data_IF_304386544892
#
_entry.id   IF_304386544892
#
_cell.length_a   1.000
_cell.length_b   1.000
_cell.length_c   1.000
_cell.angle_alpha   90.00
_cell.angle_beta   90.00
_cell.angle_gamma   90.00
#
_symmetry.space_group_name_H-M   'P 1'
#
loop_
_entity.id
_entity.type
_entity.pdbx_description
1 polymer ?
#
# COMPACT_ATOMS: atom_id res chain seq x y z
N UNK A 1 6.83 -63.82 35.44
CA UNK A 1 7.39 -63.17 34.43
C UNK A 1 6.54 -62.64 33.46
N UNK A 2 5.70 -61.56 32.75
CA UNK A 2 5.25 -61.52 31.80
C UNK A 2 5.60 -60.55 31.33
N UNK A 3 6.10 -60.53 29.63
CA UNK A 3 6.87 -59.65 29.16
C UNK A 3 5.55 -58.95 28.50
N UNK A 4 5.66 -57.56 28.78
CA UNK A 4 4.57 -56.76 28.22
C UNK A 4 5.55 -55.97 27.12
N UNK A 5 5.12 -56.32 25.54
CA UNK A 5 5.49 -55.97 24.45
C UNK A 5 5.03 -54.66 23.90
N UNK A 6 5.65 -53.35 24.22
CA UNK A 6 5.08 -52.04 23.87
C UNK A 6 5.33 -51.40 22.30
N UNK A 7 4.25 -51.80 21.63
CA UNK A 7 3.79 -51.34 20.40
C UNK A 7 4.19 -50.09 20.27
N UNK A 8 5.20 -48.92 19.99
CA UNK A 8 5.26 -47.78 19.65
C UNK A 8 4.88 -46.91 18.19
N UNK A 9 3.75 -46.74 17.95
CA UNK A 9 3.30 -45.94 16.64
C UNK A 9 3.85 -44.75 16.44
N UNK A 10 4.94 -44.64 15.69
CA UNK A 10 5.46 -43.07 15.32
C UNK A 10 4.69 -42.65 14.28
N UNK A 11 3.62 -42.01 14.22
CA UNK A 11 2.40 -41.14 13.66
C UNK A 11 3.42 -40.16 13.49
N UNK A 12 3.68 -40.02 11.93
CA UNK A 12 4.75 -39.29 10.79
C UNK A 12 3.63 -38.40 10.45
N UNK A 13 3.48 -36.91 10.88
CA UNK A 13 2.43 -36.10 10.86
C UNK A 13 3.03 -35.64 8.92
N UNK A 14 2.52 -35.65 8.24
CA UNK A 14 2.61 -35.76 6.93
C UNK A 14 2.72 -34.11 6.76
N UNK A 15 2.85 -33.24 6.88
CA UNK A 15 2.62 -31.77 6.71
C UNK A 15 2.57 -31.50 4.79
N UNK A 16 1.34 -31.58 5.05
CA UNK A 16 0.17 -31.18 3.78
C UNK A 16 1.29 -29.87 3.01
N UNK A 17 1.56 -29.74 2.08
CA UNK A 17 1.97 -28.78 1.28
C UNK A 17 0.85 -27.91 1.15
N UNK A 18 0.88 -27.07 1.95
CA UNK A 18 -0.39 -26.00 1.56
C UNK A 18 -0.34 -25.84 -0.20
N UNK A 19 -1.43 -25.84 -0.87
CA UNK A 19 -1.39 -25.33 -1.68
C UNK A 19 -1.78 -24.04 -1.87
N UNK A 20 -0.63 -22.95 -2.41
CA UNK A 20 -0.26 -21.89 -3.33
C UNK A 20 -1.49 -20.97 -3.07
N UNK A 21 -1.53 -19.65 -2.46
CA UNK A 21 -2.85 -18.95 -2.54
C UNK A 21 -2.53 -18.25 -3.61
N UNK A 22 -3.41 -17.70 -4.48
CA UNK A 22 -3.67 -16.42 -5.62
C UNK A 22 -4.88 -16.24 -5.08
N UNK A 23 -5.01 -15.25 -5.33
CA UNK A 23 -6.10 -13.80 -5.76
C UNK A 23 -7.45 -14.03 -6.63
N UNK A 24 -8.60 -14.65 -6.46
CA UNK A 24 -9.78 -14.88 -7.02
C UNK A 24 -10.34 -13.89 -7.76
N UNK A 25 -10.60 -13.63 -8.98
CA UNK A 25 -11.25 -12.63 -9.56
C UNK A 25 -12.72 -12.15 -8.81
N UNK A 26 -13.50 -11.56 -8.81
CA UNK A 26 -14.36 -11.16 -8.13
C UNK A 26 -14.33 -11.41 -6.96
N UNK A 27 -13.00 -12.02 -5.61
CA UNK A 27 -13.03 -12.19 -4.07
C UNK A 27 -12.02 -11.16 -3.58
N UNK A 28 -12.04 -10.48 -2.62
CA UNK A 28 -11.01 -10.33 -2.02
C UNK A 28 -10.65 -11.09 -1.23
N UNK A 29 -9.25 -11.13 -1.36
CA UNK A 29 -8.17 -12.02 -0.59
C UNK A 29 -8.21 -11.57 1.00
N UNK A 30 -8.22 -13.23 1.49
CA UNK A 30 -7.78 -12.80 3.14
C UNK A 30 -6.29 -12.25 3.44
N UNK A 31 -6.54 -11.20 4.52
CA UNK A 31 -4.76 -10.54 4.39
C UNK A 31 -4.46 -11.50 5.34
N UNK A 32 -4.57 -12.63 6.25
CA UNK A 32 -4.11 -13.33 6.72
C UNK A 32 -3.08 -14.21 6.03
N UNK A 33 -3.62 -14.39 4.07
CA UNK A 33 -2.94 -15.20 3.64
C UNK A 33 -1.53 -14.43 2.81
N UNK A 34 -1.58 -13.31 3.19
CA UNK A 34 -0.96 -12.55 1.98
C UNK A 34 0.82 -12.56 2.78
N UNK A 35 1.83 -12.52 2.14
CA UNK A 35 3.20 -12.16 2.64
C UNK A 35 3.42 -10.95 3.32
N UNK A 36 3.64 -10.93 4.36
CA UNK A 36 4.50 -9.79 4.92
C UNK A 36 5.96 -9.42 4.80
N UNK A 37 6.46 -8.22 3.98
CA UNK A 37 7.74 -7.69 4.23
C UNK A 37 7.53 -6.28 4.36
N UNK A 38 8.98 -5.85 4.60
CA UNK A 38 9.57 -4.84 4.64
C UNK A 38 10.64 -3.92 4.06
N UNK A 39 10.48 -2.72 2.89
CA UNK A 39 11.76 -2.61 2.38
C UNK A 39 11.73 -1.09 2.05
N UNK A 40 12.71 -0.89 0.69
CA UNK A 40 12.85 0.91 0.88
C UNK A 40 12.24 1.11 -0.53
N UNK A 41 11.45 2.22 -0.92
CA UNK A 41 11.11 2.29 -2.18
C UNK A 41 11.76 2.84 -2.52
N UNK A 42 12.08 2.46 -4.44
CA UNK A 42 13.10 2.22 -5.06
C UNK A 42 12.92 3.07 -6.55
N UNK A 43 11.50 2.50 -6.98
CA UNK A 43 10.84 3.12 -8.26
C UNK A 43 9.73 3.00 -8.63
N UNK A 44 9.03 4.44 -8.98
CA UNK A 44 7.71 4.33 -8.96
C UNK A 44 7.32 4.56 -10.50
N UNK A 45 6.02 3.56 -10.68
CA UNK A 45 5.32 3.76 -11.82
C UNK A 45 4.21 3.46 -11.53
N UNK A 46 3.43 4.91 -10.99
CA UNK A 46 2.08 5.49 -10.06
C UNK A 46 1.29 4.92 -11.56
N UNK A 47 1.08 5.58 -12.79
CA UNK A 47 0.09 5.41 -14.25
C UNK A 47 -0.28 3.65 -14.00
N UNK A 48 0.73 2.59 -14.12
CA UNK A 48 0.42 1.30 -14.01
C UNK A 48 0.12 1.02 -12.60
N UNK A 49 0.07 1.65 -11.53
CA UNK A 49 0.44 1.31 -10.46
C UNK A 49 1.03 -0.16 -10.26
N UNK A 50 3.04 0.02 -10.64
CA UNK A 50 3.95 -0.74 -9.84
C UNK A 50 4.83 -0.14 -9.41
N UNK A 51 5.20 -0.45 -8.72
CA UNK A 51 7.06 -0.37 -8.38
C UNK A 51 7.99 -0.87 -8.49
N UNK A 52 9.26 -0.41 -7.60
CA UNK A 52 10.01 -1.67 -6.94
C UNK A 52 10.22 -1.75 -5.67
N UNK A 53 10.49 -2.69 -5.04
CA UNK A 53 10.90 -2.71 -3.49
C UNK A 53 12.34 -3.20 -3.14
N UNK A 54 13.54 -2.34 -3.20
CA UNK A 54 14.54 -3.00 -2.39
C UNK A 54 14.25 -3.92 -0.70
N UNK A 55 14.00 -4.85 -0.67
CA UNK A 55 13.60 -5.67 0.54
C UNK A 55 14.82 -5.97 1.38
N UNK A 56 14.02 -5.87 2.73
CA UNK A 56 15.24 -5.64 3.89
C UNK A 56 15.51 -7.49 3.89
N UNK A 57 16.61 -7.61 4.14
CA UNK A 57 17.37 -8.87 4.10
C UNK A 57 18.37 -9.20 5.29
N UNK A 58 19.13 -10.11 5.41
CA UNK A 58 19.89 -10.38 7.10
C UNK A 58 21.66 -9.88 5.88
N UNK A 59 21.36 -9.53 4.91
CA UNK A 59 22.91 -9.41 4.37
C UNK A 59 22.80 -7.83 4.13
N UNK A 60 24.16 -7.56 2.95
CA UNK A 60 24.07 -5.72 2.69
C UNK A 60 22.65 -5.53 2.19
N UNK A 61 21.66 -4.80 3.12
CA UNK A 61 20.75 -4.46 2.16
C UNK A 61 20.89 -3.01 0.76
N UNK A 62 21.89 -2.59 1.07
CA UNK A 62 22.46 -1.57 -0.54
C UNK A 62 22.54 -2.60 -1.30
N UNK A 63 23.07 -3.48 -1.44
CA UNK A 63 23.44 -4.72 -2.60
C UNK A 63 22.05 -4.97 -3.15
N UNK A 64 20.79 -5.50 -2.53
CA UNK A 64 20.02 -5.92 -3.13
C UNK A 64 19.28 -5.52 -3.97
N UNK A 65 18.79 -6.18 -4.91
CA UNK A 65 18.58 -6.13 -6.06
C UNK A 65 16.85 -5.02 -6.18
N UNK A 66 16.72 -4.36 -6.82
CA UNK A 66 15.01 -3.72 -6.45
C UNK A 66 14.25 -5.01 -6.97
N UNK A 67 13.26 -5.57 -5.99
CA UNK A 67 11.96 -6.30 -6.26
C UNK A 67 10.89 -5.58 -6.92
N UNK A 68 10.16 -5.47 -8.05
CA UNK A 68 9.16 -5.21 -8.48
C UNK A 68 7.92 -5.55 -7.75
N UNK A 69 6.82 -4.80 -7.54
CA UNK A 69 5.63 -4.92 -7.07
C UNK A 69 4.58 -4.74 -8.32
N UNK A 70 3.02 -5.34 -8.41
CA UNK A 70 2.39 -4.51 -8.96
C UNK A 70 0.91 -4.48 -7.56
N UNK A 71 0.45 -3.50 -7.89
CA UNK A 71 -0.86 -3.16 -6.46
C UNK A 71 -2.06 -4.11 -7.54
N UNK A 72 -2.81 -4.79 -6.62
CA UNK A 72 -3.97 -5.43 -6.87
C UNK A 72 -4.91 -3.94 -6.96
N UNK A 73 -5.83 -4.36 -8.02
CA UNK A 73 -7.30 -3.02 -8.20
C UNK A 73 -7.28 -2.59 -7.35
N UNK A 74 -8.13 -3.56 -6.42
CA UNK A 74 -8.38 -3.06 -4.65
C UNK A 74 -7.06 -2.88 -3.94
N UNK A 75 -6.26 -2.72 -4.56
CA UNK A 75 -5.05 -2.55 -3.58
C UNK A 75 -4.97 -1.38 -2.70
N UNK A 76 -4.60 -1.10 -1.47
CA UNK A 76 -4.45 0.30 -0.87
C UNK A 76 -2.79 0.72 -0.42
N UNK A 77 -3.12 2.07 -1.04
CA UNK A 77 -1.36 2.71 -0.82
C UNK A 77 -1.63 3.92 1.04
N UNK A 78 -1.49 3.72 1.71
CA UNK A 78 -1.14 4.76 2.72
C UNK A 78 0.21 5.11 3.09
N UNK A 79 0.05 6.53 3.37
CA UNK A 79 1.06 7.23 3.54
C UNK A 79 0.71 8.54 4.76
N UNK A 80 1.94 8.74 5.84
CA UNK A 80 1.30 9.82 7.17
C UNK A 80 -0.01 9.32 7.42
N UNK A 81 0.08 7.90 7.75
CA UNK A 81 -1.41 7.90 8.40
C UNK A 81 -2.84 7.87 7.25
N UNK A 82 -2.94 7.85 6.43
CA UNK A 82 -3.69 8.41 5.49
C UNK A 82 -3.97 7.78 3.95
N UNK A 83 -5.50 7.38 3.47
CA UNK A 83 -5.28 6.86 1.85
C UNK A 83 -4.36 7.89 1.27
N UNK A 84 -3.84 7.49 0.37
CA UNK A 84 -2.68 8.14 -0.98
C UNK A 84 -2.84 7.03 -2.62
N UNK A 85 -2.10 7.69 -2.80
CA UNK A 85 -1.49 7.36 -4.22
C UNK A 85 -0.08 6.41 -4.47
N UNK A 86 0.54 6.15 -5.30
CA UNK A 86 1.77 5.73 -5.01
C UNK A 86 2.63 7.44 -5.58
N UNK A 87 1.95 7.81 -6.50
CA UNK A 87 2.11 9.21 -6.69
C UNK A 87 2.85 10.27 -5.66
N UNK A 88 2.55 9.77 -4.18
CA UNK A 88 2.55 10.85 -3.45
C UNK A 88 3.60 10.21 -2.29
N UNK A 89 4.05 9.24 -2.60
CA UNK A 89 5.25 8.64 -1.62
C UNK A 89 6.51 9.23 -1.87
N UNK A 90 7.42 9.65 -1.42
CA UNK A 90 8.72 10.07 -1.47
C UNK A 90 9.99 8.54 -2.04
N UNK A 91 10.32 8.45 -3.05
CA UNK A 91 11.50 7.53 -3.46
C UNK A 91 12.30 7.23 -2.14
N UNK A 92 12.38 6.23 -1.41
CA UNK A 92 13.78 6.49 -0.30
C UNK A 92 12.98 5.77 0.92
N UNK A 93 11.45 6.04 1.05
CA UNK A 93 10.64 5.74 2.12
C UNK A 93 10.42 4.04 2.40
N UNK A 94 10.73 3.88 3.40
CA UNK A 94 10.54 1.96 3.98
C UNK A 94 9.13 2.24 4.02
N UNK A 95 8.74 1.15 3.43
CA UNK A 95 7.00 0.54 3.21
C UNK A 95 7.34 -0.89 3.57
N UNK A 96 6.07 -1.09 4.19
CA UNK A 96 5.72 -2.24 4.43
C UNK A 96 4.71 -2.99 3.45
N UNK A 97 4.95 -4.17 3.30
CA UNK A 97 3.84 -4.97 2.20
C UNK A 97 3.14 -6.04 2.40
N UNK A 98 2.29 -6.22 2.09
CA UNK A 98 1.19 -6.98 2.26
C UNK A 98 0.77 -7.45 0.91
N UNK A 99 1.18 -8.95 0.24
CA UNK A 99 1.59 -9.36 -1.08
C UNK A 99 1.29 -10.59 -1.31
N UNK A 100 0.39 -11.23 -2.48
CA UNK A 100 0.34 -12.19 -3.24
C UNK A 100 0.89 -12.84 -4.01
N UNK A 101 0.82 -13.96 -4.19
CA UNK A 101 1.26 -14.41 -5.87
C UNK A 101 0.29 -13.31 -6.71
N UNK A 102 0.89 -13.85 -8.11
CA UNK A 102 -0.03 -12.65 -9.19
C UNK A 102 -1.53 -13.56 -9.54
N UNK A 103 -2.43 -13.02 -9.42
CA UNK A 103 -3.69 -13.65 -9.77
C UNK A 103 -4.03 -14.55 -10.74
N UNK A 104 -3.11 -14.20 -12.02
CA UNK A 104 -3.05 -14.78 -13.10
C UNK A 104 -1.29 -14.48 -13.46
N UNK A 105 -0.69 -15.62 -13.56
CA UNK A 105 0.80 -15.83 -14.41
C UNK A 105 1.16 -15.29 -15.48
N UNK A 106 -0.29 -15.26 -16.34
CA UNK A 106 0.40 -15.41 -17.58
C UNK A 106 0.32 -13.89 -18.29
N UNK A 107 -0.45 -13.04 -17.18
CA UNK A 107 -1.05 -11.54 -17.50
C UNK A 107 -0.51 -10.35 -16.77
N UNK A 108 0.80 -11.15 -15.60
CA UNK A 108 1.26 -10.16 -15.04
C UNK A 108 1.98 -9.10 -15.46
N UNK A 109 1.77 -8.43 -14.77
CA UNK A 109 2.72 -6.69 -15.05
C UNK A 109 3.67 -6.73 -14.35
N UNK A 110 4.50 -6.89 -13.63
CA UNK A 110 5.78 -7.77 -13.15
C UNK A 110 5.87 -8.75 -13.30
N UNK A 111 7.54 -9.71 -13.21
CA UNK A 111 8.18 -10.68 -13.33
C UNK A 111 7.42 -11.40 -12.07
N UNK A 112 7.27 -12.96 -12.84
CA UNK A 112 6.75 -13.98 -12.52
C UNK A 112 7.63 -14.39 -11.88
N UNK A 113 8.03 -14.87 -10.18
CA UNK A 113 9.01 -15.58 -9.56
C UNK A 113 8.62 -17.10 -9.16
N UNK A 114 9.63 -17.80 -8.87
CA UNK A 114 9.52 -19.28 -8.34
C UNK A 114 8.85 -18.95 -6.73
N UNK A 115 7.94 -19.93 -6.72
CA UNK A 115 7.20 -19.43 -5.18
C UNK A 115 8.35 -19.87 -4.19
N UNK A 116 9.72 -20.44 -4.56
CA UNK A 116 10.19 -20.81 -3.44
C UNK A 116 11.27 -19.54 -3.34
N UNK A 117 11.27 -18.25 -4.05
CA UNK A 117 11.98 -17.53 -3.74
C UNK A 117 12.30 -16.68 -2.99
N UNK A 118 11.46 -16.64 -2.00
CA UNK A 118 11.25 -16.03 -0.42
C UNK A 118 12.35 -16.60 0.15
N UNK A 119 13.24 -18.02 0.23
CA UNK A 119 14.01 -18.64 0.46
C UNK A 119 15.04 -18.87 -0.18
N UNK A 120 15.16 -18.22 -1.32
CA UNK A 120 16.74 -18.57 -2.23
C UNK A 120 17.58 -17.64 -1.65
N UNK A 121 19.12 -17.70 -1.02
CA UNK A 121 20.15 -16.59 -0.99
C UNK A 121 20.37 -16.02 -1.99
N UNK A 122 20.24 -14.99 -2.17
CA UNK A 122 21.24 -13.72 -2.72
C UNK A 122 22.52 -13.88 -3.59
N UNK A 123 23.02 -14.34 -2.09
CA UNK A 123 24.92 -14.51 -2.47
C UNK A 123 25.02 -14.23 -0.89
N UNK A 124 26.31 -14.18 -0.66
CA UNK A 124 26.95 -13.69 1.00
C UNK A 124 27.04 -12.54 0.76
N UNK A 125 26.42 -11.77 0.11
CA UNK A 125 26.42 -10.64 0.34
C UNK A 125 24.62 -9.93 0.23
N UNK A 126 23.96 -10.36 0.19
CA UNK A 126 22.23 -10.35 0.10
C UNK A 126 21.27 -10.61 0.78
N UNK A 127 21.74 -11.79 1.28
CA UNK A 127 20.92 -12.27 2.48
C UNK A 127 19.97 -13.24 1.42
N UNK A 128 18.98 -14.16 2.19
CA UNK A 128 17.98 -14.84 1.68
C UNK A 128 16.84 -14.12 1.83
N UNK A 129 15.90 -13.99 0.75
CA UNK A 129 14.37 -13.83 0.76
C UNK A 129 14.27 -12.64 0.16
N UNK A 130 15.02 -11.70 -0.56
CA UNK A 130 15.29 -10.55 -1.02
C UNK A 130 13.79 -10.11 -2.18
N UNK A 131 13.91 -11.40 -3.04
CA UNK A 131 12.92 -11.27 -3.65
C UNK A 131 11.64 -12.42 -3.57
N UNK A 132 10.49 -12.18 -3.20
CA UNK A 132 9.34 -12.84 -2.78
C UNK A 132 8.54 -13.21 -4.06
N UNK A 133 8.03 -14.37 -4.21
CA UNK A 133 7.27 -14.72 -5.62
C UNK A 133 6.10 -13.82 -5.49
N UNK A 134 5.83 -13.26 -4.03
CA UNK A 134 4.46 -12.70 -3.99
C UNK A 134 4.56 -10.86 -3.96
N UNK A 135 4.37 -10.70 -4.96
CA UNK A 135 4.91 -9.36 -5.53
C UNK A 135 3.16 -8.59 -6.25
N UNK A 136 2.08 -9.14 -6.19
CA UNK A 136 0.61 -8.42 -6.03
C UNK A 136 0.27 -7.99 -5.17
N UNK A 137 0.54 -6.64 -4.95
CA UNK A 137 0.53 -5.95 -3.07
C UNK A 137 -1.10 -5.68 -2.90
N UNK A 138 -1.61 -5.97 -2.21
CA UNK A 138 -2.96 -5.87 -1.45
C UNK A 138 -2.59 -4.39 0.00
N UNK A 139 -1.39 -4.27 0.41
CA UNK A 139 -1.46 -3.23 1.22
C UNK A 139 -0.64 -2.94 1.18
N UNK A 140 0.47 -1.27 0.90
CA UNK A 140 1.52 -0.78 0.53
C UNK A 140 1.55 0.31 2.01
N UNK A 141 2.11 0.40 2.75
CA UNK A 141 2.43 1.34 4.13
C UNK A 141 3.21 1.93 4.46
N UNK A 142 3.45 3.23 4.42
CA UNK A 142 4.68 3.50 5.43
C UNK A 142 4.85 3.65 7.00
N UNK A 143 5.62 3.44 7.73
CA UNK A 143 6.27 3.09 8.89
C UNK A 143 4.86 4.21 9.87
N UNK A 144 4.52 4.87 9.73
CA UNK A 144 3.55 5.29 10.78
C UNK A 144 2.09 4.83 10.77
N UNK A 145 1.97 4.86 9.22
CA UNK A 145 0.29 4.40 8.95
C UNK A 145 0.27 2.76 9.21
N UNK A 146 1.14 1.63 9.08
CA UNK A 146 1.01 0.54 9.60
C UNK A 146 1.52 0.32 10.95
N UNK A 147 2.22 1.14 11.71
CA UNK A 147 1.97 1.10 13.15
C UNK A 147 1.03 1.97 14.04
N UNK A 148 -0.07 2.32 13.47
CA UNK A 148 -1.08 3.12 13.47
C UNK A 148 -1.97 1.49 13.23
N UNK A 149 -2.09 0.88 12.18
CA UNK A 149 -3.28 0.05 11.63
C UNK A 149 -2.81 -1.29 13.54
N UNK A 150 -1.50 -1.45 13.45
CA UNK A 150 -1.11 -2.93 14.04
C UNK A 150 -1.19 -2.45 15.27
N UNK A 151 -1.50 -1.44 15.54
CA UNK A 151 -1.26 -1.02 17.40
C UNK A 151 -0.10 -0.43 17.80
N UNK A 152 0.94 -0.55 17.03
CA UNK A 152 2.32 -0.24 17.12
C UNK A 152 3.15 1.37 17.64
N UNK A 153 3.48 1.34 17.96
CA UNK A 153 4.36 2.90 18.62
C UNK A 153 5.89 2.46 18.43
N UNK A 154 6.57 3.67 18.32
CA UNK A 154 7.83 3.82 18.57
C UNK A 154 8.19 4.58 19.91
N UNK A 155 9.22 4.02 20.54
CA UNK A 155 9.75 4.25 22.18
C UNK A 155 11.13 4.92 21.76
N UNK A 156 11.28 6.00 21.50
CA UNK A 156 12.67 6.81 22.04
C UNK A 156 13.38 6.36 22.95
N UNK A 157 14.78 5.56 23.33
CA UNK A 157 15.98 5.22 24.22
C UNK A 157 16.73 6.19 24.19
N UNK A 158 17.74 6.18 23.35
CA UNK A 158 19.14 7.04 23.40
C UNK A 158 18.93 8.20 21.94
N UNK A 159 19.70 9.40 22.53
CA UNK A 159 19.70 9.68 21.42
C UNK A 159 21.01 10.10 21.50
N UNK A 160 22.22 10.10 20.23
CA UNK A 160 23.47 10.75 20.05
C UNK A 160 24.17 11.80 19.41
N UNK A 161 24.07 12.75 19.82
CA UNK A 161 23.79 14.19 18.70
C UNK A 161 25.60 14.63 18.54
N UNK A 162 25.71 15.06 17.33
CA UNK A 162 27.36 15.70 17.03
C UNK A 162 27.11 16.79 15.66
N UNK A 163 26.85 17.82 16.25
CA UNK A 163 26.90 19.11 14.46
C UNK A 163 25.41 18.61 13.52
N UNK A 164 23.88 18.53 14.81
CA UNK A 164 22.89 18.52 14.07
C UNK A 164 22.63 16.87 13.27
N UNK A 165 23.22 16.21 13.58
CA UNK A 165 23.25 14.82 13.24
C UNK A 165 23.59 14.02 14.16
N UNK A 166 23.08 12.42 13.76
CA UNK A 166 23.85 11.23 15.02
C UNK A 166 22.85 10.27 14.98
N UNK A 167 22.21 9.68 15.65
CA UNK A 167 21.96 8.08 15.55
C UNK A 167 20.67 8.72 17.02
N UNK A 168 19.81 7.80 16.71
CA UNK A 168 18.51 7.19 17.85
C UNK A 168 18.54 5.59 18.07
N UNK A 169 18.49 5.51 19.02
CA UNK A 169 17.89 3.74 19.64
C UNK A 169 16.68 4.06 19.75
N UNK A 170 15.96 3.48 19.21
CA UNK A 170 14.83 3.14 19.65
C UNK A 170 14.15 1.50 19.40
N UNK A 171 12.55 1.20 20.02
CA UNK A 171 11.90 0.28 20.10
C UNK A 171 10.27 0.57 19.32
N UNK A 172 10.12 -0.09 18.15
CA UNK A 172 9.23 -0.32 17.74
C UNK A 172 7.87 -1.80 18.89
N UNK A 173 7.15 -1.06 19.37
CA UNK A 173 6.01 -2.16 20.39
C UNK A 173 4.88 -1.29 20.46
N UNK A 174 4.20 -2.73 20.80
CA UNK A 174 2.93 -2.17 20.91
C UNK A 174 1.77 -0.74 21.84
N UNK A 175 1.47 -0.35 21.26
CA UNK A 175 1.21 1.14 22.47
C UNK A 175 0.09 0.80 23.43
N UNK A 176 -0.24 -0.75 24.04
CA UNK A 176 -1.10 -1.16 25.09
C UNK A 176 0.44 -1.29 26.14
N UNK A 177 1.48 -1.45 25.64
CA UNK A 177 2.55 -1.98 26.58
C UNK A 177 3.39 -3.57 25.95
N UNK A 178 4.29 -3.52 25.97
CA UNK A 178 5.13 -4.80 25.46
C UNK A 178 5.33 -5.57 26.44
N UNK A 179 6.18 -6.70 26.51
CA UNK A 179 6.80 -7.72 27.23
C UNK A 179 8.11 -7.21 27.48
N UNK A 180 8.54 -6.01 26.98
CA UNK A 180 10.17 -5.14 26.94
C UNK A 180 11.22 -5.68 25.94
N UNK A 181 10.66 -7.04 24.78
CA UNK A 181 11.51 -7.84 24.53
C UNK A 181 11.18 -7.40 23.02
N UNK A 182 10.87 -6.34 22.72
CA UNK A 182 11.14 -5.51 21.33
C UNK A 182 12.69 -5.08 20.99
N UNK A 183 12.92 -5.56 19.44
CA UNK A 183 14.49 -5.04 19.46
C UNK A 183 14.90 -3.84 19.54
N UNK A 184 16.19 -3.29 19.65
CA UNK A 184 16.44 -2.00 19.67
C UNK A 184 16.65 -2.26 18.04
N UNK A 185 16.54 -0.60 17.52
CA UNK A 185 16.68 -0.42 16.18
C UNK A 185 17.12 0.72 16.18
N UNK A 186 18.60 0.57 15.85
CA UNK A 186 19.76 2.02 15.71
C UNK A 186 19.45 3.03 14.45
N UNK A 187 18.49 3.83 14.60
CA UNK A 187 18.66 4.90 12.95
C UNK A 187 19.61 6.50 13.12
N UNK A 188 19.86 6.34 11.76
CA UNK A 188 20.21 7.75 11.85
C UNK A 188 19.52 9.16 11.90
N UNK A 189 20.04 9.90 12.21
CA UNK A 189 18.89 10.93 11.88
C UNK A 189 20.49 12.42 11.48
N UNK A 190 19.69 13.44 10.65
CA UNK A 190 20.36 14.77 10.68
C UNK A 190 19.47 16.08 10.41
N UNK A 191 20.01 17.43 10.26
CA UNK A 191 19.24 18.41 10.08
C UNK A 191 18.28 18.20 9.02
N UNK A 192 18.15 17.79 8.23
CA UNK A 192 16.98 17.29 7.30
C UNK A 192 15.43 16.74 8.11
N UNK A 193 16.00 15.92 9.47
CA UNK A 193 15.25 15.58 9.90
C UNK A 193 13.66 16.29 10.63
N UNK A 194 12.91 16.38 9.69
CA UNK A 194 11.45 16.81 10.13
C UNK A 194 10.84 16.63 11.82
N UNK A 195 10.87 17.49 12.75
CA UNK A 195 10.17 17.42 13.73
C UNK A 195 8.42 17.65 14.30
N UNK A 196 7.99 17.16 14.16
CA UNK A 196 6.38 18.04 14.61
C UNK A 196 6.07 17.60 15.85
N UNK A 197 5.62 18.62 16.50
CA UNK A 197 4.87 19.04 17.89
C UNK A 197 3.30 19.58 17.37
N UNK A 198 2.54 19.29 17.20
CA UNK A 198 0.86 20.06 17.52
C UNK A 198 1.02 20.30 16.07
N UNK A 199 1.28 21.94 16.21
CA UNK A 199 0.97 22.42 14.76
C UNK A 199 2.32 22.95 14.01
N UNK A 200 3.37 22.60 15.06
CA UNK A 200 4.48 23.36 14.77
C UNK A 200 5.85 21.96 13.58
N UNK A 201 6.20 22.66 12.90
CA UNK A 201 7.56 21.85 12.01
C UNK A 201 9.03 22.54 12.97
N UNK A 202 9.33 21.85 14.00
CA UNK A 202 10.18 22.44 14.44
C UNK A 202 11.77 21.74 13.91
N UNK A 203 13.07 22.57 14.27
CA UNK A 203 14.30 21.92 13.79
C UNK A 203 15.00 21.58 15.03
N UNK A 204 16.39 20.98 14.48
CA UNK A 204 17.15 20.86 15.70
C UNK A 204 17.42 21.02 16.37
N UNK A 205 17.47 23.21 16.15
CA UNK A 205 17.93 23.94 16.62
C UNK A 205 17.36 24.77 17.78
N UNK A 206 15.94 24.63 17.24
CA UNK A 206 15.19 25.02 18.38
C UNK A 206 14.92 24.01 19.31
N UNK A 207 15.08 22.50 18.97
CA UNK A 207 14.90 21.88 20.19
C UNK A 207 16.32 22.06 20.80
N UNK A 208 17.26 22.19 20.95
CA UNK A 208 18.87 22.00 21.17
C UNK A 208 18.42 24.14 22.18
N UNK A 209 18.30 24.71 21.78
CA UNK A 209 17.44 26.16 22.58
C UNK A 209 16.53 26.22 23.35
N UNK A 210 15.24 25.52 23.41
CA UNK A 210 14.53 24.78 23.77
C UNK A 210 15.27 23.72 25.33
N UNK A 211 16.38 23.14 25.21
CA UNK A 211 17.26 22.24 26.05
C UNK A 211 16.47 21.22 25.85
N UNK A 212 15.61 20.69 25.26
CA UNK A 212 15.17 19.68 25.19
C UNK A 212 16.03 18.41 24.48
N UNK A 213 16.68 18.66 23.61
CA UNK A 213 18.02 17.63 23.42
C UNK A 213 19.57 18.43 23.42
N UNK A 214 20.33 17.96 23.65
CA UNK A 214 21.63 18.42 24.17
C UNK A 214 22.40 18.76 22.72
N UNK A 215 23.36 20.11 22.68
CA UNK A 215 23.97 20.28 21.27
C UNK A 215 24.68 19.24 20.92
N UNK A 216 25.85 18.75 21.58
CA UNK A 216 26.51 17.70 21.39
C UNK A 216 26.43 16.13 22.34
N UNK A 217 26.77 15.63 22.35
CA UNK A 217 26.81 13.95 22.72
C UNK A 217 25.30 13.42 23.31
N UNK A 218 25.57 12.72 24.23
CA UNK A 218 24.71 11.40 24.79
C UNK A 218 23.03 11.94 25.47
N UNK A 219 21.98 11.42 25.15
CA UNK A 219 20.66 11.81 26.10
C UNK A 219 19.60 10.50 26.00
N UNK A 220 19.73 10.42 27.21
CA UNK A 220 17.82 9.89 27.37
C UNK A 220 17.09 10.21 27.05
N UNK A 221 16.09 9.64 26.19
CA UNK A 221 14.97 9.64 25.83
C UNK A 221 14.06 9.24 26.36
N UNK A 222 13.96 8.43 27.60
CA UNK A 222 13.07 8.56 28.49
C UNK A 222 12.41 7.15 27.97
N UNK A 223 12.22 6.29 26.43
CA UNK A 223 10.97 5.64 25.89
C UNK A 223 10.41 6.76 25.66
N UNK A 224 10.34 8.40 25.39
CA UNK A 224 9.25 8.81 24.74
C UNK A 224 8.65 7.76 23.49
N UNK A 225 6.78 8.27 23.47
CA UNK A 225 6.04 7.59 22.60
C UNK A 225 6.36 8.49 21.34
N UNK A 226 6.43 7.93 19.59
CA UNK A 226 6.57 8.97 18.96
C UNK A 226 5.67 8.33 17.58
N UNK A 227 5.82 8.41 16.78
CA UNK A 227 6.05 8.01 14.84
C UNK A 227 6.94 8.57 14.33
N UNK A 228 7.86 7.73 13.54
CA UNK A 228 8.88 7.90 12.73
C UNK A 228 8.48 7.70 11.97
N UNK A 229 8.86 8.57 10.86
CA UNK A 229 9.42 8.33 8.56
C UNK A 229 10.14 7.77 9.15
N UNK A 230 10.44 6.59 8.47
CA UNK A 230 11.84 5.81 8.50
C UNK A 230 11.45 5.75 6.67
N UNK A 231 13.19 6.20 6.48
CA UNK A 231 13.72 5.86 4.73
C UNK A 231 15.18 5.27 4.95
N UNK A 232 15.49 5.39 3.93
CA UNK A 232 17.08 4.75 3.82
C UNK A 232 17.82 5.71 3.11
N UNK A 233 19.17 5.61 3.98
CA UNK A 233 19.67 7.06 3.21
C UNK A 233 21.66 5.89 3.09
N UNK A 234 21.92 6.70 2.42
CA UNK A 234 23.96 5.98 2.19
C UNK A 234 24.50 6.64 3.69
N UNK A 235 25.14 5.43 4.23
CA UNK A 235 25.30 5.77 5.95
C UNK A 235 27.28 5.31 5.92
N UNK A 236 27.85 6.39 6.16
CA UNK A 236 29.28 6.03 6.47
C UNK A 236 29.71 4.95 7.17
N UNK A 237 30.83 4.32 7.03
CA UNK A 237 30.96 3.36 8.08
C UNK A 237 31.27 2.06 8.14
N UNK A 238 30.50 1.68 6.67
CA UNK A 238 30.30 0.23 6.16
C UNK A 238 29.25 -0.68 6.81
N UNK A 239 28.43 -0.02 7.63
CA UNK A 239 27.30 -0.80 8.13
C UNK A 239 26.37 -0.91 6.88
N UNK A 240 25.72 -2.62 6.91
CA UNK A 240 25.30 -3.58 5.68
C UNK A 240 23.53 -2.56 5.99
N UNK A 241 23.07 -1.88 6.79
CA UNK A 241 21.86 -2.18 7.59
C UNK A 241 21.37 -1.24 8.36
N UNK A 242 20.95 -0.10 7.98
CA UNK A 242 20.62 1.00 8.78
C UNK A 242 20.13 1.99 8.19
N UNK A 243 18.62 2.52 8.63
CA UNK A 243 17.99 3.10 8.25
C UNK A 243 17.71 4.70 9.04
N UNK A 244 17.03 5.54 8.54
CA UNK A 244 17.48 7.28 8.62
C UNK A 244 15.91 7.79 8.98
N UNK A 245 15.65 8.50 9.98
CA UNK A 245 14.27 8.85 10.60
C UNK A 245 14.26 9.67 9.13
N UNK A 246 13.74 10.27 8.84
CA UNK A 246 13.15 11.41 8.06
C UNK A 246 11.97 12.33 8.44
N UNK A 247 10.89 11.79 9.54
CA UNK A 247 10.51 12.31 10.35
C UNK A 247 9.95 11.92 11.76
N UNK A 248 9.91 12.82 12.75
CA UNK A 248 9.51 12.57 13.90
C UNK A 248 8.11 13.46 14.81
N UNK A 249 6.80 12.73 14.90
CA UNK A 249 6.03 13.20 15.22
C UNK A 249 5.81 12.89 16.90
N UNK A 250 5.56 13.90 17.58
CA UNK A 250 6.00 13.71 18.92
C UNK A 250 4.47 13.62 19.70
N UNK A 251 3.64 14.12 18.73
CA UNK A 251 2.12 14.09 19.55
C UNK A 251 1.13 13.61 18.55
N UNK A 252 -0.17 13.09 18.76
CA UNK A 252 -1.35 12.71 17.90
C UNK A 252 -1.81 13.80 17.02
N UNK A 253 -1.26 14.89 17.71
CA UNK A 253 -1.80 15.89 17.18
C UNK A 253 -1.41 16.68 15.81
N UNK A 254 -0.03 16.05 15.94
CA UNK A 254 1.16 16.47 14.64
C UNK A 254 0.64 15.75 13.47
N UNK A 255 0.84 14.23 14.19
CA UNK A 255 0.07 13.44 12.99
C UNK A 255 -1.22 13.42 12.44
N UNK A 256 -2.13 13.47 12.93
CA UNK A 256 -3.53 13.83 13.03
C UNK A 256 -3.45 15.14 11.72
N UNK A 257 -2.61 15.78 11.82
CA UNK A 257 -2.54 17.28 11.06
C UNK A 257 -1.65 16.45 9.40
N UNK A 258 -0.80 16.11 9.85
CA UNK A 258 -0.14 15.20 8.36
C UNK A 258 -1.18 14.51 7.62
N UNK A 259 -2.08 13.79 8.29
CA UNK A 259 -3.19 12.76 7.67
C UNK A 259 -4.01 13.35 7.25
N UNK A 260 -4.37 14.61 7.66
CA UNK A 260 -5.55 15.49 7.20
C UNK A 260 -4.90 15.50 5.89
N UNK A 261 -3.69 16.46 5.73
CA UNK A 261 -3.28 17.24 4.50
C UNK A 261 -3.00 16.01 3.15
N UNK A 262 -2.93 14.69 3.93
CA UNK A 262 -2.37 13.88 2.54
C UNK A 262 -3.85 13.26 2.23
N UNK A 263 -4.83 13.41 3.36
CA UNK A 263 -6.40 12.93 2.82
C UNK A 263 -6.53 14.23 2.00
N UNK A 264 -6.62 15.17 1.72
CA UNK A 264 -6.92 16.51 0.97
C UNK A 264 -6.34 15.88 0.02
N UNK A 265 -4.84 15.68 -0.41
CA UNK A 265 -4.51 15.34 -1.58
C UNK A 265 -5.22 14.31 -2.09
N UNK A 266 -5.24 12.93 -1.45
CA UNK A 266 -6.24 11.80 -1.80
C UNK A 266 -7.59 12.18 -2.43
N UNK A 267 -8.12 12.79 -1.85
CA UNK A 267 -9.87 13.31 -2.13
C UNK A 267 -9.49 14.06 -3.56
N UNK A 268 -8.41 14.92 -3.38
CA UNK A 268 -8.78 15.50 -4.92
C UNK A 268 -8.34 14.36 -6.36
N UNK A 269 -7.12 13.54 -5.96
CA UNK A 269 -7.16 12.69 -6.70
C UNK A 269 -8.10 11.11 -7.56
N UNK A 270 -8.61 10.72 -6.64
CA UNK A 270 -9.91 10.38 -6.72
C UNK A 270 -11.39 10.79 -6.85
N UNK A 271 -11.10 12.30 -6.93
CA UNK A 271 -12.43 12.93 -7.62
C UNK A 271 -12.04 13.47 -8.97
N UNK A 272 -10.55 13.29 -9.23
CA UNK A 272 -10.04 13.22 -10.70
C UNK A 272 -9.98 12.12 -11.72
N UNK A 273 -9.92 11.21 -11.38
CA UNK A 273 -9.85 9.86 -11.80
C UNK A 273 -10.78 8.96 -11.36
N UNK A 274 -12.39 9.58 -10.62
CA UNK A 274 -12.84 8.22 -10.40
C UNK A 274 -13.02 7.36 -9.43
N UNK A 275 -14.43 6.99 -8.92
CA UNK A 275 -14.47 5.89 -7.88
C UNK A 275 -14.05 4.70 -8.26
N UNK A 276 -12.77 3.65 -8.11
CA UNK A 276 -12.52 2.46 -8.83
C UNK A 276 -13.91 1.60 -7.86
N UNK A 277 -14.53 0.35 -8.48
CA UNK A 277 -15.55 -0.27 -8.19
C UNK A 277 -15.21 -1.97 -9.31
N UNK A 278 -15.62 -2.70 -8.81
CA UNK A 278 -16.12 -4.01 -9.83
C UNK A 278 -17.59 -4.13 -9.79
N UNK A 279 -17.75 -5.14 -11.16
CA UNK A 279 -18.89 -5.49 -11.70
C UNK A 279 -19.36 -6.86 -10.84
N UNK A 280 -20.07 -6.77 -9.66
CA UNK A 280 -20.82 -7.84 -9.17
C UNK A 280 -21.56 -8.43 -10.57
N UNK A 281 -22.51 -8.36 -10.75
CA UNK A 281 -23.70 -8.77 -11.59
C UNK A 281 -24.47 -7.52 -12.79
N UNK A 282 -25.06 -8.02 -13.84
CA UNK A 282 -25.56 -7.18 -14.70
C UNK A 282 -26.77 -7.94 -14.73
N UNK A 283 -28.07 -6.95 -15.19
CA UNK A 283 -29.24 -7.28 -15.16
C UNK A 283 -29.82 -6.35 -16.60
N UNK A 284 -29.39 -7.43 -18.17
CA UNK A 284 -29.67 -6.80 -18.99
C UNK A 284 -31.19 -6.59 -19.37
N UNK A 285 -31.43 -5.03 -19.94
CA UNK A 285 -32.78 -4.63 -20.71
C UNK A 285 -32.77 -4.80 -22.04
N UNK A 286 -33.91 -4.14 -22.78
CA UNK A 286 -34.05 -4.33 -24.00
C UNK A 286 -33.46 -2.87 -24.79
N UNK A 287 -32.48 -2.82 -25.92
CA UNK A 287 -32.37 -1.39 -26.59
C UNK A 287 -30.97 -0.98 -26.11
N UNK A 288 -29.96 -1.85 -25.18
CA UNK A 288 -28.51 -1.49 -24.69
C UNK A 288 -29.01 -0.56 -22.94
N UNK A 289 -30.28 -0.97 -22.28
CA UNK A 289 -30.70 -0.48 -21.51
C UNK A 289 -29.71 -1.79 -20.05
N UNK A 290 -29.38 -1.89 -18.85
CA UNK A 290 -28.90 -2.48 -18.06
C UNK A 290 -29.20 -1.87 -16.76
N UNK A 291 -29.23 -2.96 -15.40
CA UNK A 291 -28.96 -2.23 -14.22
C UNK A 291 -28.05 -3.13 -13.84
N UNK A 292 -27.13 -2.41 -13.11
CA UNK A 292 -25.77 -2.97 -12.81
C UNK A 292 -25.06 -2.40 -11.76
N UNK A 293 -24.88 -4.18 -10.95
CA UNK A 293 -24.48 -4.30 -9.29
C UNK A 293 -23.18 -3.77 -9.23
N UNK A 294 -22.62 -3.17 -8.32
CA UNK A 294 -21.07 -2.49 -8.16
C UNK A 294 -20.63 -2.25 -6.99
N UNK A 295 -19.37 -3.10 -6.51
CA UNK A 295 -18.93 -3.19 -5.24
C UNK A 295 -18.02 -1.99 -5.12
N UNK A 296 -18.34 -0.57 -4.35
CA UNK A 296 -17.20 0.27 -4.67
C UNK A 296 -15.12 -0.49 -3.64
N UNK A 297 -14.51 -0.17 -3.93
CA UNK A 297 -13.49 -0.29 -3.78
C UNK A 297 -12.99 -0.02 -2.53
N UNK A 298 -12.09 -0.43 -1.50
CA UNK A 298 -12.14 0.31 0.02
C UNK A 298 -11.01 1.35 -0.17
N UNK A 299 -10.62 1.58 0.80
CA UNK A 299 -9.23 2.56 1.77
C UNK A 299 -9.25 4.10 0.87
N UNK A 300 -10.35 4.37 0.90
CA UNK A 300 -10.72 6.17 0.24
C UNK A 300 -11.33 6.54 1.75
N UNK A 301 -11.17 7.91 1.55
CA UNK A 301 -11.80 8.70 2.86
C UNK A 301 -13.59 8.73 2.15
N UNK A 302 -14.40 8.52 4.19
CA UNK A 302 -15.31 8.22 3.90
C UNK A 302 -16.87 9.18 3.12
N UNK A 303 -15.85 10.35 3.35
CA UNK A 303 -16.55 11.36 2.47
C UNK A 303 -16.94 11.55 1.00
N UNK A 304 -15.68 10.63 0.71
CA UNK A 304 -15.93 10.23 -1.05
C UNK A 304 -16.83 9.22 -1.10
N UNK A 305 -17.35 8.39 -0.39
CA UNK A 305 -18.20 7.41 -0.55
C UNK A 305 -19.59 7.97 -0.48
N UNK A 306 -20.05 9.38 0.52
CA UNK A 306 -21.20 10.05 0.87
C UNK A 306 -21.50 10.82 -0.14
N UNK A 307 -20.68 10.87 -1.45
CA UNK A 307 -21.09 11.87 -2.37
C UNK A 307 -21.99 10.39 -3.35
N UNK A 308 -22.11 8.91 -3.36
CA UNK A 308 -22.91 8.36 -3.99
C UNK A 308 -24.36 8.24 -2.85
N UNK A 309 -25.05 8.43 -4.20
CA UNK A 309 -26.76 8.85 -3.44
C UNK A 309 -27.59 8.32 -4.38
N UNK A 310 -28.32 7.86 -3.45
CA UNK A 310 -29.90 6.87 -4.55
C UNK A 310 -30.74 7.96 -5.04
N UNK A 311 -30.85 8.06 -6.27
CA UNK A 311 -31.43 9.07 -7.22
C UNK A 311 -30.49 10.28 -8.03
N UNK A 312 -28.99 9.79 -7.30
CA UNK A 312 -27.99 10.76 -8.45
C UNK A 312 -27.65 10.20 -9.83
N UNK A 313 -27.60 11.18 -10.74
CA UNK A 313 -26.92 10.70 -11.68
C UNK A 313 -25.46 10.57 -11.99
N UNK A 314 -24.78 9.26 -12.45
CA UNK A 314 -23.60 8.91 -12.44
C UNK A 314 -22.99 8.88 -14.10
N UNK A 315 -21.58 9.01 -13.72
CA UNK A 315 -21.05 8.39 -15.01
C UNK A 315 -19.93 7.08 -14.65
N UNK A 316 -20.44 5.67 -15.52
CA UNK A 316 -19.51 4.41 -15.20
C UNK A 316 -18.61 4.48 -16.72
N UNK A 317 -17.36 4.31 -16.51
CA UNK A 317 -16.30 3.72 -17.32
C UNK A 317 -15.65 2.80 -17.32
N UNK A 318 -14.84 1.89 -18.27
CA UNK A 318 -14.14 0.62 -17.75
C UNK A 318 -12.93 1.10 -17.61
N UNK A 319 -12.20 0.56 -16.85
CA UNK A 319 -10.61 0.61 -16.58
C UNK A 319 -9.65 -0.99 -16.61
N UNK A 320 -8.87 -0.48 -16.96
CA UNK A 320 -8.01 -1.93 -16.84
C UNK A 320 -7.71 -2.47 -15.27
N UNK A 321 -6.84 -3.33 -14.94
CA UNK A 321 -6.48 -4.00 -13.52
C UNK A 321 -5.40 -2.91 -12.83
N UNK A 322 -4.83 -1.90 -13.66
CA UNK A 322 -3.90 -1.04 -13.20
C UNK A 322 -4.92 0.39 -12.80
N UNK A 323 -6.17 0.14 -13.35
CA UNK A 323 -7.21 1.45 -13.16
C UNK A 323 -7.18 2.38 -13.87
N UNK A 324 -6.25 2.01 -15.25
CA UNK A 324 -6.38 2.97 -16.09
C UNK A 324 -7.67 3.12 -16.84
N UNK A 325 -7.94 4.40 -17.41
CA UNK A 325 -8.86 4.16 -18.09
C UNK A 325 -8.58 3.83 -19.42
N UNK A 326 -9.98 2.73 -20.30
CA UNK A 326 -9.59 1.89 -21.42
C UNK A 326 -9.23 3.21 -22.96
N UNK A 327 -9.95 4.40 -22.72
CA UNK A 327 -9.82 5.19 -23.30
C UNK A 327 -9.70 6.25 -22.59
N UNK A 328 -9.41 7.75 -23.04
CA UNK A 328 -9.65 9.08 -22.43
C UNK A 328 -8.82 10.04 -23.43
N UNK A 329 -8.38 9.90 -24.64
CA UNK A 329 -8.00 11.02 -25.29
C UNK A 329 -8.71 11.88 -25.15
N UNK A 330 -9.65 12.22 -25.03
CA UNK A 330 -10.81 13.43 -24.97
C UNK A 330 -11.94 13.50 -23.29
N UNK A 331 -10.95 13.11 -22.32
CA UNK A 331 -11.30 12.59 -21.10
C UNK A 331 -12.53 11.25 -20.97
N UNK A 332 -12.39 10.61 -19.46
CA UNK A 332 -13.27 9.90 -19.39
C UNK A 332 -14.41 9.57 -19.38
N UNK A 333 -14.94 11.15 -19.19
CA UNK A 333 -16.28 11.28 -19.69
C UNK A 333 -17.46 11.14 -20.92
N UNK A 334 -16.27 11.11 -22.13
CA UNK A 334 -16.28 11.10 -23.43
C UNK A 334 -16.93 10.02 -23.72
N UNK A 335 -16.35 8.79 -23.50
CA UNK A 335 -16.41 7.35 -23.37
C UNK A 335 -17.68 6.22 -22.33
N UNK A 336 -17.98 7.44 -21.31
CA UNK A 336 -18.79 6.63 -19.94
C UNK A 336 -20.27 6.41 -20.39
N UNK A 337 -20.62 5.49 -19.96
CA UNK A 337 -21.70 5.13 -19.95
C UNK A 337 -22.37 6.21 -18.49
N UNK A 338 -23.56 6.94 -18.80
CA UNK A 338 -24.00 7.66 -18.02
C UNK A 338 -25.43 6.85 -18.02
N UNK A 339 -25.74 7.08 -16.58
CA UNK A 339 -27.02 6.64 -15.90
C UNK A 339 -27.48 7.31 -14.59
N UNK A 340 -28.40 6.27 -13.69
CA UNK A 340 -29.04 6.79 -12.21
C UNK A 340 -28.41 5.86 -11.37
N UNK A 341 -28.12 5.85 -10.24
CA UNK A 341 -28.14 5.29 -9.34
C UNK A 341 -29.16 5.02 -8.59
N UNK A 342 -29.43 3.58 -8.67
CA UNK A 342 -31.14 3.35 -8.13
C UNK A 342 -30.66 3.19 -6.28
N UNK A 343 -29.72 2.57 -6.22
CA UNK A 343 -29.22 2.06 -4.85
C UNK A 343 -27.89 2.36 -4.20
N UNK A 344 -28.28 2.68 -2.91
CA UNK A 344 -26.49 2.44 -2.30
C UNK A 344 -26.33 1.87 -0.97
N UNK A 345 -26.26 0.58 -1.26
CA UNK A 345 -25.98 -0.46 -0.23
C UNK A 345 -25.07 -0.70 0.43
N UNK A 346 -24.97 -0.77 1.81
CA UNK A 346 -23.68 -1.27 2.88
C UNK A 346 -24.03 -2.87 3.10
N UNK A 347 -22.80 -3.49 2.64
CA UNK A 347 -22.87 -4.97 2.79
C UNK A 347 -22.75 -5.35 4.31
N UNK A 348 -23.39 -6.22 4.77
CA UNK A 348 -23.45 -6.69 6.34
C UNK A 348 -22.34 -7.10 6.63
N UNK A 349 -22.06 -6.97 8.04
CA UNK A 349 -20.45 -7.31 8.45
C UNK A 349 -19.15 -6.45 8.24
N UNK A 350 -18.36 -6.65 8.51
CA UNK A 350 -16.61 -6.04 8.53
C UNK A 350 -16.51 -6.27 7.08
N UNK A 351 -16.25 -4.92 6.25
CA UNK A 351 -15.51 -5.33 4.85
C UNK A 351 -14.25 -5.76 4.76
N UNK A 352 -14.01 -6.79 4.07
CA UNK A 352 -12.29 -7.38 3.88
C UNK A 352 -12.01 -6.51 3.02
N UNK A 353 -10.62 -6.16 3.78
CA UNK A 353 -9.47 -5.38 3.29
C UNK A 353 -9.13 -5.20 1.66
N UNK A 354 -9.74 -4.37 1.13
CA UNK A 354 -9.48 -3.73 -0.19
C UNK A 354 -11.59 -3.27 -0.96
N UNK A 355 -12.39 -3.57 0.16
CA UNK A 355 -13.26 -3.55 -0.50
C UNK A 355 -13.91 -2.27 0.74
N UNK A 356 -14.97 -1.24 0.13
CA UNK A 356 -15.56 -0.48 1.13
C UNK A 356 -16.84 -0.60 1.88
N UNK A 357 -17.15 -2.52 1.84
CA UNK A 357 -18.46 -2.66 2.02
C UNK A 357 -19.61 -1.87 1.63
N UNK A 358 -19.47 -1.06 0.26
CA UNK A 358 -20.73 -0.32 -0.40
C UNK A 358 -20.69 -1.04 -1.43
N UNK A 359 -22.01 -0.91 -2.07
CA UNK A 359 -22.20 -1.59 -3.27
C UNK A 359 -23.48 -0.85 -4.13
N UNK A 360 -23.42 -0.60 -5.23
CA UNK A 360 -24.33 0.76 -5.55
C UNK A 360 -24.98 -0.32 -6.60
N UNK A 361 -26.33 0.21 -6.98
CA UNK A 361 -26.84 -0.51 -8.00
C UNK A 361 -27.08 0.75 -9.20
N UNK A 362 -27.09 0.77 -9.92
CA UNK A 362 -26.83 1.63 -11.31
C UNK A 362 -27.08 1.09 -12.24
N UNK A 363 -28.22 2.20 -13.26
CA UNK A 363 -29.04 1.92 -14.39
C UNK A 363 -28.40 2.99 -15.26
N UNK A 364 -27.87 2.39 -16.37
CA UNK A 364 -27.54 2.97 -17.85
C UNK A 364 -28.73 2.89 -19.02
N UNK A 365 -28.96 3.10 -19.41
CA UNK A 365 -29.33 3.16 -21.11
C UNK A 365 -28.17 2.88 -22.13
N UNK A 366 -26.91 2.85 -22.17
CA UNK A 366 -25.59 2.25 -22.62
C UNK A 366 -25.08 1.32 -21.91
N UNK A 367 -25.20 0.16 -22.10
CA UNK A 367 -24.53 -1.21 -21.69
C UNK A 367 -23.15 -1.21 -22.56
N UNK A 368 -21.76 -1.47 -21.83
CA UNK A 368 -20.46 -1.81 -23.09
C UNK A 368 -20.21 -3.33 -22.61
N UNK A 369 -18.94 -3.77 -23.41
CA UNK A 369 -18.52 -4.90 -23.00
C UNK A 369 -17.13 -4.44 -21.88
N UNK A 370 -16.99 -3.17 -21.41
CA UNK A 370 -16.31 -3.13 -20.41
C UNK A 370 -17.24 -3.07 -19.21
N UNK A 371 -18.42 -3.38 -18.85
CA UNK A 371 -19.44 -2.92 -17.86
C UNK A 371 -19.57 -4.28 -18.03
N UNK A 372 -18.79 -5.69 -17.17
CA UNK A 372 -19.57 -6.97 -17.36
C UNK A 372 -19.33 -7.79 -16.25
N UNK A 373 -19.73 -8.59 -15.58
CA UNK A 373 -19.62 -9.08 -13.85
C UNK A 373 -17.87 -9.70 -14.10
N UNK A 374 -17.06 -9.04 -13.18
CA UNK A 374 -15.47 -9.54 -12.69
C UNK A 374 -14.81 -8.49 -13.28
N UNK A 375 -15.40 -7.13 -14.49
CA UNK A 375 -14.50 -5.88 -14.65
C UNK A 375 -14.72 -5.28 -13.62
N UNK A 376 -13.28 -4.30 -13.95
CA UNK A 376 -13.74 -3.36 -13.39
C UNK A 376 -13.87 -1.37 -13.81
N UNK A 377 -14.43 -0.75 -13.06
CA UNK A 377 -14.79 0.41 -13.42
C UNK A 377 -14.60 1.24 -12.85
N UNK A 378 -14.39 2.74 -12.75
CA UNK A 378 -14.37 3.78 -12.41
C UNK A 378 -15.99 4.56 -12.67
N UNK A 379 -16.44 4.87 -11.57
CA UNK A 379 -17.60 5.85 -11.40
C UNK A 379 -17.68 6.99 -11.06
N UNK A 380 -18.35 7.81 -11.47
CA UNK A 380 -17.88 9.48 -11.27
C UNK A 380 -19.36 9.63 -10.82
N UNK A 381 -20.14 9.64 -9.61
CA UNK A 381 -21.15 10.42 -8.62
C UNK A 381 -21.39 11.98 -9.54
N UNK A 382 -23.02 12.42 -9.67
CA UNK A 382 -23.07 14.14 -10.13
C UNK A 382 -21.89 14.59 -8.75
N UNK A 383 -21.58 16.36 -9.88
CA UNK A 383 -20.65 16.92 -9.06
C UNK A 383 -18.96 16.94 -8.87
N UNK A 384 -18.54 15.42 -9.19
CA UNK A 384 -17.17 15.34 -8.98
C UNK A 384 -16.86 15.88 -10.56
N UNK A 385 -15.35 16.37 -10.62
CA UNK A 385 -14.80 17.40 -11.63
C UNK A 385 -14.58 16.59 -12.83
N UNK A 386 -15.47 16.80 -13.81
CA UNK A 386 -14.85 16.63 -15.35
C UNK A 386 -13.16 17.04 -15.98
N UNK A 387 -12.38 16.28 -15.77
CA UNK A 387 -11.14 16.43 -16.07
C UNK A 387 -10.66 15.51 -16.97
N UNK A 388 -9.79 16.32 -17.71
CA UNK A 388 -8.99 15.23 -18.73
C UNK A 388 -7.64 14.61 -18.04
N UNK A 389 -7.15 13.45 -18.10
CA UNK A 389 -6.69 12.66 -17.37
C UNK A 389 -4.94 12.19 -18.42
N UNK A 390 -3.82 12.59 -17.95
CA UNK A 390 -2.34 12.80 -18.75
C UNK A 390 -2.51 11.45 -19.19
N UNK A 391 -1.80 11.53 -20.74
CA UNK A 391 -1.60 10.15 -21.67
C UNK A 391 -1.04 8.99 -21.15
N UNK A 392 -0.48 9.08 -19.90
CA UNK A 392 0.17 7.51 -18.72
C UNK A 392 -0.96 6.88 -18.57
N UNK A 393 -1.83 7.89 -18.10
CA UNK A 393 -2.82 7.32 -17.14
C UNK A 393 -4.56 6.63 -18.08
N UNK A 394 -4.35 6.47 -19.25
CA UNK A 394 -5.13 5.80 -20.07
C UNK A 394 -4.88 5.03 -21.38
N UNK A 395 -5.48 4.35 -21.70
CA UNK A 395 -5.19 3.47 -22.91
C UNK A 395 -5.47 4.18 -24.46
N UNK A 396 -5.00 3.73 -25.51
CA UNK A 396 -5.13 4.06 -26.98
C UNK A 396 -5.94 2.84 -27.68
N UNK A 397 -6.73 1.66 -27.16
CA UNK A 397 -6.88 0.88 -27.87
C UNK A 397 -7.34 -0.60 -26.83
N UNK A 398 -7.19 0.01 -25.57
CA UNK A 398 -7.31 -1.08 -24.44
C UNK A 398 -6.83 -2.48 -24.62
N UNK A 399 -5.24 -2.42 -25.30
CA UNK A 399 -4.38 -3.14 -25.66
C UNK A 399 -3.01 -2.94 -24.38
N UNK A 400 -3.10 -4.39 -23.44
CA UNK A 400 -2.52 -4.57 -22.31
C UNK A 400 -0.81 -4.34 -22.85
N UNK A 401 -0.10 -4.31 -23.88
CA UNK A 401 0.65 -3.75 -24.53
C UNK A 401 0.81 -2.29 -24.49
N UNK A 402 0.10 -1.67 -25.00
CA UNK A 402 0.05 -0.06 -24.48
C UNK A 402 0.48 0.13 -23.63
N UNK A 403 0.14 -0.48 -22.68
CA UNK A 403 0.91 0.15 -21.12
C UNK A 403 2.58 0.17 -21.27
N UNK A 404 2.74 1.23 -21.56
CA UNK A 404 4.04 1.80 -21.54
C UNK A 404 4.44 2.70 -20.46
N UNK A 405 5.72 1.84 -19.91
CA UNK A 405 6.40 1.27 -20.30
C UNK A 405 5.73 0.00 -20.33
N UNK A 406 6.65 -1.32 -20.61
CA UNK A 406 6.03 -2.83 -20.24
C UNK A 406 6.62 -3.30 -19.29
N UNK A 407 6.15 -3.96 -18.59
CA UNK A 407 6.85 -5.06 -18.26
C UNK A 407 8.27 -5.67 -18.26
N UNK A 408 8.69 -5.48 -19.50
CA UNK A 408 10.37 -5.54 -19.93
C UNK A 408 11.18 -4.53 -19.25
N UNK A 409 10.53 -3.37 -18.69
CA UNK A 409 11.94 -2.47 -18.03
C UNK A 409 12.30 -3.12 -16.83
N UNK A 410 11.72 -3.98 -16.00
CA UNK A 410 12.09 -4.53 -14.62
C UNK A 410 13.34 -6.13 -14.73
N UNK A 411 13.67 -6.09 -16.03
CA UNK A 411 14.70 -7.57 -16.27
C UNK A 411 15.83 -6.35 -16.29
N UNK A 412 15.55 -5.28 -16.74
CA UNK A 412 17.01 -4.45 -16.94
C UNK A 412 17.58 -3.98 -15.60
N UNK A 413 17.01 -3.84 -14.63
CA UNK A 413 17.31 -3.28 -13.05
C UNK A 413 17.65 -4.21 -11.94
#
# INVERSE_FOLDING_TARGET
MALCLGLFLFTIVAIAQEKPFRPEVGKFPPLEKALSYRGELVFVDHANRRGSIRVQASGMFFRNDPHPFAMLPYGIVRYHGAPADLRDIPLGTVMHVEAFLPPDPKISAVPVLPINNRKVDGNHNRGAGTAPAENHVLLLEDEPSYCQRVGKVWKLKELDINNRRGMIIATCEPKQGGDGKAAEEKMTFDAATRIWRGRERLTIDELIADKIWPAEGKKSLGGQPVLLGVTWKPTPGGIFTQFHISDIWLDDVAMQRSASNQTEVHKAFIRSRWMPAWIDSVEYGKFGRAKVTATLFGGMDPSLYADFQKGATAQMNSVEMTLKHTHGAYGPAHMASAGSILEVMKIPGEAPLGSSGIQIRFETDLIIEGIRPGRIVRISPAGWPKVDVPREEYLNGGSPEERFPTPAIFSKY
#
